data_IF_488188880285
#
_entry.id   IF_488188880285
#
_cell.length_a   1.000
_cell.length_b   1.000
_cell.length_c   1.000
_cell.angle_alpha   90.00
_cell.angle_beta   90.00
_cell.angle_gamma   90.00
#
_symmetry.space_group_name_H-M   'P 1'
#
loop_
_entity.id
_entity.type
_entity.pdbx_description
1 polymer ?
#
# COMPACT_ATOMS: atom_id res chain seq x y z
N UNK A 1 -0.84 18.53 -11.08
CA UNK A 1 0.11 18.72 -10.24
C UNK A 1 -0.94 17.49 -8.89
N UNK A 2 -0.12 16.78 -8.65
CA UNK A 2 -0.80 15.69 -7.74
C UNK A 2 0.30 15.40 -6.53
N UNK A 3 1.31 15.35 -6.72
CA UNK A 3 2.06 14.52 -5.77
C UNK A 3 3.26 15.66 -5.61
N UNK A 4 3.91 16.27 -4.24
CA UNK A 4 5.05 17.34 -4.22
C UNK A 4 6.26 16.65 -3.59
N UNK A 5 6.69 17.38 -3.47
CA UNK A 5 8.11 16.84 -2.40
C UNK A 5 8.73 17.98 -1.63
N UNK A 6 9.22 17.67 -0.99
CA UNK A 6 10.03 18.61 0.38
C UNK A 6 11.83 18.98 -0.87
N UNK A 7 12.37 20.35 -0.29
CA UNK A 7 13.52 20.11 -0.82
C UNK A 7 14.41 21.12 0.02
N UNK A 8 15.20 20.50 0.82
CA UNK A 8 15.79 21.27 2.04
C UNK A 8 14.33 21.66 2.79
N UNK A 9 13.45 21.09 3.49
CA UNK A 9 12.07 21.43 4.11
C UNK A 9 11.34 22.77 3.68
N UNK A 10 11.49 22.75 1.89
CA UNK A 10 10.47 23.62 1.25
C UNK A 10 9.69 23.24 0.46
N UNK A 11 8.43 22.58 0.94
CA UNK A 11 7.63 21.93 -0.18
C UNK A 11 7.33 22.58 -1.87
N UNK A 12 7.37 21.82 -2.62
CA UNK A 12 7.19 21.99 -4.26
C UNK A 12 6.22 21.08 -4.78
N UNK A 13 5.36 22.05 -4.76
CA UNK A 13 4.18 21.44 -5.86
C UNK A 13 4.62 21.04 -7.31
N UNK A 14 5.37 19.49 -7.71
CA UNK A 14 5.48 18.81 -8.58
C UNK A 14 5.45 17.65 -8.83
N UNK A 15 5.19 16.92 -10.36
CA UNK A 15 4.97 15.30 -10.19
C UNK A 15 6.27 14.77 -10.67
N UNK A 16 6.25 13.41 -10.63
CA UNK A 16 7.31 12.76 -11.23
C UNK A 16 7.58 12.97 -12.56
N UNK A 17 9.13 13.27 -13.31
CA UNK A 17 9.50 13.78 -14.64
C UNK A 17 9.41 12.43 -15.99
N UNK A 18 8.24 12.25 -16.44
CA UNK A 18 8.62 11.68 -17.26
C UNK A 18 9.09 11.33 -18.93
N UNK A 19 9.58 12.98 -19.28
CA UNK A 19 10.08 13.52 -20.21
C UNK A 19 11.46 12.85 -20.28
N UNK A 20 12.34 12.82 -19.11
CA UNK A 20 13.61 12.33 -19.48
C UNK A 20 13.75 10.90 -19.36
N UNK A 21 12.56 10.29 -19.35
CA UNK A 21 12.30 8.53 -18.89
C UNK A 21 11.81 8.17 -20.55
N UNK A 22 11.66 8.54 -21.19
CA UNK A 22 11.06 8.38 -22.33
C UNK A 22 9.30 8.29 -22.43
N UNK A 23 8.59 8.59 -21.32
CA UNK A 23 7.46 8.68 -21.24
C UNK A 23 6.95 7.64 -20.08
N UNK A 24 7.87 6.99 -19.23
CA UNK A 24 7.79 6.06 -18.13
C UNK A 24 7.60 7.01 -16.51
N UNK A 25 6.78 6.19 -16.11
CA UNK A 25 6.84 6.44 -14.90
C UNK A 25 7.84 5.70 -13.70
N UNK A 26 8.72 6.28 -13.32
CA UNK A 26 9.69 5.97 -12.12
C UNK A 26 9.37 6.60 -11.14
N UNK A 27 9.37 5.30 -9.49
CA UNK A 27 9.20 5.58 -8.27
C UNK A 27 10.38 6.00 -7.85
N UNK A 28 10.58 6.85 -6.45
CA UNK A 28 11.65 7.15 -5.89
C UNK A 28 11.10 6.00 -5.02
N UNK A 29 12.68 5.95 -4.09
CA UNK A 29 12.99 4.68 -2.87
C UNK A 29 12.60 5.51 -1.82
N UNK A 30 12.00 4.60 -0.93
CA UNK A 30 11.59 5.46 0.69
C UNK A 30 12.96 6.08 1.89
N UNK A 31 13.02 7.17 2.30
CA UNK A 31 13.86 7.58 2.71
C UNK A 31 13.80 7.41 4.33
N UNK A 32 13.09 6.65 4.91
CA UNK A 32 13.04 6.59 6.39
C UNK A 32 13.02 5.21 6.51
N UNK A 33 14.11 4.50 6.83
CA UNK A 33 13.97 3.20 6.96
C UNK A 33 14.79 2.37 8.12
N UNK A 34 14.70 2.86 9.05
CA UNK A 34 14.89 1.92 10.16
C UNK A 34 13.93 1.43 10.61
N UNK A 35 13.98 0.72 11.73
CA UNK A 35 13.42 -0.93 12.30
C UNK A 35 13.27 -0.79 13.62
N UNK A 36 11.53 -0.87 13.69
CA UNK A 36 11.18 -1.59 15.39
C UNK A 36 11.09 -2.95 15.24
N UNK A 37 11.96 -3.42 15.98
CA UNK A 37 12.38 -4.55 16.87
C UNK A 37 11.71 -4.74 18.40
N UNK A 38 11.69 -6.32 18.28
CA UNK A 38 11.32 -6.58 19.85
C UNK A 38 12.23 -5.69 20.80
N UNK A 39 13.62 -6.06 21.14
CA UNK A 39 14.62 -5.44 22.07
C UNK A 39 14.84 -3.95 21.75
N UNK A 40 15.06 -3.49 20.28
CA UNK A 40 15.26 -2.13 19.84
C UNK A 40 16.60 -2.42 18.77
N UNK A 41 16.67 -3.50 18.66
CA UNK A 41 18.70 -4.22 17.76
C UNK A 41 18.26 -3.33 16.36
N UNK A 42 19.04 -2.83 15.86
CA UNK A 42 18.97 -2.30 14.44
C UNK A 42 18.46 -3.63 13.76
N UNK A 43 17.64 -3.53 12.89
CA UNK A 43 17.56 -3.74 11.69
C UNK A 43 18.06 -4.40 10.48
N UNK A 44 17.62 -4.83 9.17
CA UNK A 44 18.63 -5.00 8.32
C UNK A 44 18.96 -3.68 6.95
N UNK A 45 18.16 -2.55 7.96
CA UNK A 45 18.31 -1.30 6.99
C UNK A 45 18.20 -0.11 8.45
N UNK A 46 19.22 1.04 8.14
CA UNK A 46 18.68 2.34 9.45
C UNK A 46 19.54 2.14 10.51
N UNK A 47 18.70 2.58 11.73
CA UNK A 47 19.44 2.43 13.06
C UNK A 47 18.63 1.79 13.61
N UNK A 48 19.01 1.54 15.47
CA UNK A 48 18.68 0.61 15.87
C UNK A 48 18.10 1.58 17.17
N UNK A 49 17.30 1.49 18.30
CA UNK A 49 16.61 2.28 19.11
C UNK A 49 15.21 1.88 19.24
N UNK A 50 14.64 1.78 18.11
CA UNK A 50 13.17 1.75 18.05
C UNK A 50 12.77 -0.09 18.47
N UNK A 51 12.48 -0.14 20.49
CA UNK A 51 12.27 -1.16 20.49
C UNK A 51 10.76 -1.51 20.66
N UNK A 52 9.74 -2.61 20.86
CA UNK A 52 8.62 -2.55 20.58
C UNK A 52 8.26 -2.46 22.17
N UNK A 53 7.28 -1.62 22.10
CA UNK A 53 6.49 -0.80 23.76
C UNK A 53 4.96 -0.12 23.08
N UNK A 54 4.48 -0.69 24.61
CA UNK A 54 2.81 -0.22 24.09
C UNK A 54 2.79 0.94 24.47
N UNK A 55 2.06 1.92 23.59
CA UNK A 55 1.81 3.53 23.25
C UNK A 55 2.58 4.12 23.09
N UNK A 56 3.71 3.85 22.32
CA UNK A 56 4.99 4.29 21.83
C UNK A 56 4.41 4.82 20.53
N UNK A 57 3.69 3.93 19.58
CA UNK A 57 4.35 3.74 18.16
C UNK A 57 2.76 4.59 17.39
N UNK A 58 2.99 5.09 16.49
CA UNK A 58 1.30 6.02 15.47
C UNK A 58 1.71 5.42 14.00
N UNK A 59 0.65 4.87 13.52
CA UNK A 59 0.87 4.85 12.26
C UNK A 59 -0.01 5.91 11.04
N UNK A 60 0.25 6.65 10.38
CA UNK A 60 -0.29 7.55 9.27
C UNK A 60 -0.82 6.95 8.10
N UNK A 61 -1.64 6.97 7.95
CA UNK A 61 -2.14 6.24 6.32
C UNK A 61 -2.94 6.66 5.65
N UNK A 62 -3.04 6.72 4.18
CA UNK A 62 -4.61 7.27 3.67
C UNK A 62 -5.29 5.37 3.05
N UNK A 63 -6.58 5.67 3.42
CA UNK A 63 -7.12 4.28 3.33
C UNK A 63 -7.11 4.36 1.74
N UNK A 64 -7.25 5.01 0.71
CA UNK A 64 -6.62 4.58 0.04
C UNK A 64 -5.81 3.98 -1.31
N UNK A 65 -4.52 4.24 -0.50
CA UNK A 65 -2.74 4.01 -1.11
C UNK A 65 -3.19 2.43 -0.75
N UNK A 66 -2.38 2.13 -2.03
CA UNK A 66 -2.52 0.54 -1.29
C UNK A 66 -1.38 0.23 -0.71
N UNK A 67 -0.53 1.03 -0.50
CA UNK A 67 1.01 0.63 0.09
C UNK A 67 0.68 0.83 1.68
N UNK A 68 -0.22 2.02 2.13
CA UNK A 68 -0.30 2.03 3.63
C UNK A 68 -1.39 0.95 3.92
N UNK A 69 -2.37 0.56 2.69
CA UNK A 69 -2.87 -0.37 2.77
C UNK A 69 -2.61 -1.86 3.66
N UNK A 70 -1.37 -2.37 2.59
CA UNK A 70 -0.35 -3.73 3.19
C UNK A 70 -0.36 -3.36 5.28
N UNK A 71 -0.20 -2.28 5.38
CA UNK A 71 0.10 -1.89 6.88
C UNK A 71 -0.94 -2.29 7.77
N UNK A 72 -1.91 -1.71 7.43
CA UNK A 72 -3.29 -2.03 7.93
C UNK A 72 -3.71 -3.66 8.15
N UNK A 73 -3.22 -4.24 6.85
CA UNK A 73 -3.91 -5.53 7.47
C UNK A 73 -3.23 -6.42 8.23
N UNK A 74 -1.76 -6.00 7.94
CA UNK A 74 -0.78 -6.38 9.01
C UNK A 74 -0.73 -6.21 10.64
N UNK A 75 -1.73 -5.28 11.19
CA UNK A 75 -1.96 -4.39 11.90
C UNK A 75 -3.25 -5.61 12.72
N UNK A 76 -4.15 -5.71 11.85
CA UNK A 76 -5.72 -6.04 11.60
C UNK A 76 -5.13 -7.84 12.26
N UNK A 77 -4.19 -8.69 10.92
CA UNK A 77 -3.92 -10.00 11.76
C UNK A 77 -3.03 -10.45 12.68
N UNK A 78 -2.44 -9.38 13.21
CA UNK A 78 -1.77 -9.83 13.97
C UNK A 78 -1.80 -8.87 15.28
N UNK A 79 -3.03 -8.32 15.38
CA UNK A 79 -4.20 -7.88 16.13
C UNK A 79 -3.46 -6.79 17.47
N UNK A 80 -2.81 -5.61 16.70
CA UNK A 80 -2.26 -4.91 17.30
C UNK A 80 -2.43 -3.39 17.35
N UNK A 81 -3.97 -3.46 16.97
CA UNK A 81 -4.79 -2.39 17.47
C UNK A 81 -4.65 -1.25 18.98
N UNK A 82 -4.10 -2.19 19.84
CA UNK A 82 -4.02 -2.25 21.12
C UNK A 82 -2.59 -1.37 21.27
N UNK A 83 -1.74 -1.67 20.16
CA UNK A 83 0.01 -1.25 20.79
C UNK A 83 -0.10 -0.06 19.97
N UNK A 84 -0.83 -0.10 18.45
CA UNK A 84 -0.46 0.99 17.70
C UNK A 84 -1.87 1.46 17.00
N UNK A 85 -1.96 2.67 17.26
CA UNK A 85 -2.86 4.03 17.20
C UNK A 85 -2.57 4.50 15.46
N UNK A 86 -3.72 5.17 14.86
CA UNK A 86 -4.16 5.42 13.15
C UNK A 86 -4.11 6.70 13.23
N UNK A 87 -3.88 7.26 12.59
CA UNK A 87 -4.76 8.85 12.10
C UNK A 87 -4.55 8.87 10.24
N UNK A 88 -5.54 9.04 9.67
CA UNK A 88 -6.37 8.96 8.26
C UNK A 88 -5.96 10.47 7.68
N UNK A 89 -5.61 10.29 6.39
CA UNK A 89 -5.74 11.57 6.11
C UNK A 89 -6.73 11.70 5.04
N UNK A 90 -6.95 13.13 4.42
CA UNK A 90 -8.05 13.05 2.98
C UNK A 90 -7.63 12.41 2.75
N UNK A 91 -9.14 11.50 1.61
CA UNK A 91 -8.43 11.15 0.39
C UNK A 91 -8.10 11.73 -0.91
N UNK A 92 -8.03 13.15 -0.81
CA UNK A 92 -7.60 14.28 -1.71
C UNK A 92 -6.13 14.27 -1.75
N UNK A 93 -5.05 14.41 -2.23
CA UNK A 93 -3.56 14.20 -2.82
C UNK A 93 -3.77 15.39 -3.57
N UNK A 94 -3.61 16.64 -3.59
CA UNK A 94 -3.94 17.96 -4.86
C UNK A 94 -2.55 18.74 -4.43
N UNK A 95 -2.44 20.14 -4.45
CA UNK A 95 -1.31 20.99 -4.69
C UNK A 95 -0.62 21.04 -3.16
N UNK A 96 -1.04 20.59 -2.19
CA UNK A 96 0.00 20.52 -0.94
C UNK A 96 -0.18 18.84 -0.50
N UNK A 97 -0.10 18.29 -1.33
CA UNK A 97 0.15 16.24 -1.16
C UNK A 97 -1.39 16.04 -0.37
N UNK A 98 -0.83 14.99 0.60
CA UNK A 98 -1.91 14.19 1.40
C UNK A 98 -1.88 15.88 2.84
N UNK A 99 -3.70 15.78 2.77
CA UNK A 99 -3.83 16.58 4.04
C UNK A 99 -4.36 16.02 5.05
N UNK A 100 -4.20 16.56 6.26
CA UNK A 100 -5.40 16.27 7.32
C UNK A 100 -6.16 16.39 7.75
N UNK A 101 -6.79 17.48 6.31
CA UNK A 101 -8.11 17.73 6.34
C UNK A 101 -9.30 16.51 6.60
N UNK A 102 -9.97 16.53 8.16
CA UNK A 102 -10.74 15.30 8.79
C UNK A 102 -12.27 15.47 8.04
N UNK A 103 -12.72 16.72 6.98
CA UNK A 103 -13.79 16.61 6.44
C UNK A 103 -14.33 15.61 5.49
N UNK A 104 -14.05 14.91 5.91
CA UNK A 104 -14.08 13.54 4.84
C UNK A 104 -14.51 12.11 5.70
N UNK A 105 -16.05 11.32 5.39
CA UNK A 105 -16.15 10.35 6.25
C UNK A 105 -14.85 9.05 6.55
N UNK A 106 -14.77 8.64 7.26
CA UNK A 106 -13.30 7.79 8.13
C UNK A 106 -11.80 8.78 7.82
N UNK A 107 -12.00 9.97 7.27
CA UNK A 107 -10.86 10.98 7.59
C UNK A 107 -10.57 11.41 9.03
N UNK A 108 -9.48 10.91 9.88
CA UNK A 108 -9.35 11.43 11.06
C UNK A 108 -8.53 12.91 11.26
N UNK A 109 -8.13 13.39 10.57
CA UNK A 109 -6.98 14.40 10.62
C UNK A 109 -5.53 13.44 11.28
N UNK A 110 -4.73 14.67 11.86
CA UNK A 110 -3.70 14.00 12.64
C UNK A 110 -3.79 14.62 13.85
N UNK A 111 -4.66 13.37 14.50
CA UNK A 111 -4.79 13.06 16.16
C UNK A 111 -3.91 12.99 17.38
N UNK A 112 -2.43 13.53 16.72
CA UNK A 112 -1.21 13.26 17.57
C UNK A 112 -1.07 14.76 18.11
N UNK A 113 -0.94 15.79 16.75
CA UNK A 113 -0.13 16.78 16.81
C UNK A 113 -1.20 17.97 16.02
N UNK A 114 -2.19 17.98 15.43
CA UNK A 114 -2.50 18.69 14.82
C UNK A 114 -2.09 19.20 13.85
N UNK A 115 -1.16 18.63 12.71
CA UNK A 115 -1.07 19.44 11.58
C UNK A 115 -1.76 19.21 10.72
N UNK A 116 -1.82 20.27 9.69
CA UNK A 116 -2.27 20.28 8.43
C UNK A 116 -2.23 19.71 7.24
N UNK A 117 -1.00 19.78 7.18
CA UNK A 117 -0.50 18.66 6.04
C UNK A 117 0.70 17.47 6.49
N UNK A 118 0.52 16.51 5.36
CA UNK A 118 1.45 15.48 6.01
C UNK A 118 3.01 15.70 5.76
N UNK A 119 3.26 16.77 4.99
CA UNK A 119 4.64 17.11 4.80
C UNK A 119 5.28 17.90 6.09
N UNK A 120 4.49 18.59 6.69
CA UNK A 120 4.86 18.87 8.46
C UNK A 120 5.42 18.30 9.16
N UNK A 121 5.01 17.01 9.30
CA UNK A 121 5.17 15.49 9.78
C UNK A 121 6.53 15.09 9.46
N UNK A 122 6.71 15.49 8.40
CA UNK A 122 7.97 14.49 7.85
C UNK A 122 9.19 16.36 8.13
N UNK A 123 8.68 17.15 8.12
CA UNK A 123 9.27 18.18 8.62
C UNK A 123 9.73 18.51 10.21
N UNK A 124 8.76 17.77 10.99
CA UNK A 124 8.73 17.61 12.41
C UNK A 124 9.44 16.71 13.05
N UNK A 125 10.07 15.60 11.66
CA UNK A 125 11.00 14.68 12.10
C UNK A 125 12.20 15.08 11.48
N UNK A 126 12.44 15.88 10.64
CA UNK A 126 13.81 16.18 9.65
C UNK A 126 13.38 17.70 9.13
N UNK A 127 13.75 18.75 10.17
CA UNK A 127 13.79 20.25 9.39
C UNK A 127 14.29 20.62 7.58
N UNK A 128 14.81 19.89 7.51
CA UNK A 128 15.51 20.18 5.95
C UNK A 128 15.63 18.75 5.35
N UNK A 129 14.54 17.72 5.47
CA UNK A 129 14.22 16.63 4.28
C UNK A 129 14.27 17.38 3.17
N UNK A 130 14.91 16.42 2.24
CA UNK A 130 14.26 16.83 0.85
C UNK A 130 13.69 15.05 0.51
N UNK A 131 12.81 15.50 -0.27
CA UNK A 131 12.02 13.75 -0.72
C UNK A 131 10.50 13.71 -1.08
N UNK A 132 10.24 12.74 -1.68
CA UNK A 132 8.94 12.39 -1.19
C UNK A 132 8.00 12.50 -0.30
N UNK A 133 6.80 12.86 0.01
CA UNK A 133 6.42 13.24 1.25
C UNK A 133 4.85 12.08 0.76
N UNK A 134 5.11 10.82 1.57
CA UNK A 134 4.37 9.70 0.92
C UNK A 134 3.93 8.77 2.53
N UNK A 135 2.66 7.68 2.32
CA UNK A 135 1.96 7.14 3.26
C UNK A 135 2.18 5.44 2.72
N UNK A 136 2.51 4.65 3.84
CA UNK A 136 2.00 4.82 5.23
C UNK A 136 3.53 5.49 5.67
N UNK A 137 3.39 6.23 7.09
CA UNK A 137 4.49 6.81 8.18
C UNK A 137 3.99 5.86 9.10
N UNK A 138 5.20 4.98 9.75
CA UNK A 138 5.04 4.46 11.40
C UNK A 138 5.81 5.40 11.70
N UNK A 139 5.01 6.31 12.94
CA UNK A 139 6.14 7.21 13.85
C UNK A 139 6.14 6.71 15.11
N UNK A 140 7.39 7.57 16.04
CA UNK A 140 8.03 7.25 17.19
C UNK A 140 7.07 8.27 18.02
N UNK A 141 6.19 8.22 18.82
CA UNK A 141 5.99 9.41 19.75
C UNK A 141 7.03 9.56 20.55
N UNK A 142 7.83 8.51 21.29
CA UNK A 142 8.85 8.65 22.42
C UNK A 142 9.86 9.50 21.61
N UNK A 143 10.45 9.66 20.58
CA UNK A 143 11.61 10.55 19.98
C UNK A 143 11.23 11.28 18.57
N UNK A 144 9.91 11.50 18.69
CA UNK A 144 8.87 12.52 17.70
C UNK A 144 9.75 12.38 16.48
N UNK A 145 9.96 11.16 15.81
CA UNK A 145 10.69 10.47 14.69
C UNK A 145 9.71 9.91 13.58
N UNK A 146 9.88 9.72 12.28
CA UNK A 146 9.70 8.48 11.60
C UNK A 146 10.05 7.63 11.51
N UNK A 147 10.22 6.76 12.32
CA UNK A 147 11.06 5.34 12.13
C UNK A 147 11.07 4.79 10.73
N UNK A 148 9.86 5.07 9.80
CA UNK A 148 9.98 4.06 8.19
C UNK A 148 8.70 4.53 7.97
N UNK A 149 9.01 4.89 6.07
CA UNK A 149 7.97 5.37 5.18
C UNK A 149 7.83 4.07 4.53
N UNK A 150 9.13 2.94 4.53
CA UNK A 150 8.66 2.07 3.56
C UNK A 150 7.47 0.77 4.04
N UNK A 151 6.54 0.41 3.45
CA UNK A 151 5.41 -0.50 3.40
C UNK A 151 6.04 -1.98 3.63
N UNK A 152 6.88 -2.05 2.45
CA UNK A 152 7.37 -3.66 2.71
C UNK A 152 8.26 -4.01 4.22
N UNK A 153 8.48 -3.28 4.43
CA UNK A 153 9.61 -2.93 5.82
C UNK A 153 8.77 -3.20 7.22
N UNK A 154 7.75 -2.41 7.00
CA UNK A 154 6.97 -1.66 8.01
C UNK A 154 5.90 -3.07 8.14
N UNK A 155 5.46 -4.05 7.27
CA UNK A 155 4.40 -5.25 7.21
C UNK A 155 5.49 -6.37 8.04
N UNK A 156 6.89 -6.34 8.13
CA UNK A 156 8.11 -7.50 8.28
C UNK A 156 8.41 -7.18 10.16
N UNK A 157 7.98 -5.47 10.56
CA UNK A 157 8.08 -5.72 11.83
C UNK A 157 7.21 -5.53 12.34
N UNK A 158 6.25 -5.39 11.91
CA UNK A 158 4.80 -5.56 12.43
C UNK A 158 4.51 -6.99 12.69
N UNK A 159 4.86 -7.86 11.82
CA UNK A 159 4.87 -9.47 11.72
C UNK A 159 5.45 -10.01 13.13
N UNK A 160 6.92 -9.47 13.58
CA UNK A 160 7.46 -9.94 14.93
C UNK A 160 7.64 -9.46 16.19
N UNK A 161 7.72 -7.81 15.68
CA UNK A 161 8.27 -7.07 16.98
C UNK A 161 7.52 -7.35 18.15
N UNK A 162 6.00 -7.35 18.12
CA UNK A 162 5.31 -7.51 19.34
C UNK A 162 4.95 -8.79 19.86
N UNK A 163 5.40 -9.93 19.43
CA UNK A 163 5.12 -10.83 19.91
C UNK A 163 5.09 -11.03 21.30
N UNK A 164 5.78 -10.77 21.48
CA UNK A 164 6.70 -10.97 22.75
C UNK A 164 5.14 -10.06 23.97
N UNK A 165 4.83 -9.08 23.65
CA UNK A 165 3.45 -8.20 24.03
C UNK A 165 2.06 -8.64 23.88
N UNK A 166 1.94 -9.60 23.75
CA UNK A 166 0.68 -10.36 22.97
C UNK A 166 -0.19 -10.23 21.76
N UNK A 167 1.20 -9.78 20.87
CA UNK A 167 -0.13 -9.75 19.59
C UNK A 167 -0.37 -11.18 19.42
N UNK A 168 -1.66 -11.37 18.51
CA UNK A 168 -2.21 -12.34 17.53
C UNK A 168 -0.60 -13.35 17.11
N UNK A 169 -1.14 -14.72 17.47
CA UNK A 169 -0.10 -15.50 16.69
C UNK A 169 0.05 -15.46 15.25
N UNK A 170 0.98 -15.76 14.69
CA UNK A 170 0.72 -15.70 13.05
C UNK A 170 2.46 -15.38 12.70
N UNK A 171 2.95 -15.89 12.03
CA UNK A 171 3.66 -15.84 10.84
C UNK A 171 3.52 -15.47 9.30
N UNK A 172 3.54 -14.08 8.96
CA UNK A 172 3.39 -14.34 7.49
C UNK A 172 4.68 -14.59 6.72
N UNK A 173 6.06 -14.25 7.21
CA UNK A 173 7.05 -14.43 6.46
C UNK A 173 8.00 -15.05 6.64
N UNK A 174 7.53 -16.57 7.04
CA UNK A 174 8.00 -17.62 7.60
C UNK A 174 9.51 -18.21 7.01
N UNK A 175 11.14 -18.67 8.42
CA UNK A 175 12.09 -18.86 7.34
C UNK A 175 11.80 -19.88 6.03
N UNK A 176 10.92 -20.70 6.26
CA UNK A 176 11.00 -21.89 5.03
C UNK A 176 10.61 -21.35 3.90
N UNK A 177 10.18 -20.34 3.89
CA UNK A 177 9.37 -19.74 2.47
C UNK A 177 9.70 -18.14 2.06
N UNK A 178 10.61 -17.90 2.78
CA UNK A 178 11.39 -16.35 2.74
C UNK A 178 11.90 -16.16 1.05
N UNK A 179 12.83 -17.20 0.50
CA UNK A 179 13.43 -17.35 -0.74
C UNK A 179 12.10 -17.49 -1.71
N UNK A 180 11.18 -18.11 -1.72
CA UNK A 180 10.28 -17.66 -2.16
C UNK A 180 9.62 -16.39 -2.36
N UNK A 181 9.21 -16.36 -1.07
CA UNK A 181 8.04 -14.78 -0.90
C UNK A 181 9.07 -13.70 -1.67
N UNK A 182 10.22 -13.71 -1.60
CA UNK A 182 11.35 -12.79 -1.92
C UNK A 182 11.35 -12.58 -3.54
N UNK A 183 11.49 -14.09 -3.82
CA UNK A 183 11.26 -14.18 -5.56
C UNK A 183 10.07 -13.77 -5.88
N UNK A 184 8.69 -14.06 -5.17
CA UNK A 184 7.43 -13.89 -5.57
C UNK A 184 7.13 -12.02 -5.65
N UNK A 185 7.72 -11.33 -4.82
CA UNK A 185 8.01 -9.93 -4.30
C UNK A 185 8.37 -9.27 -4.83
N UNK A 186 9.90 -9.50 -6.03
CA UNK A 186 10.45 -8.64 -6.84
C UNK A 186 9.74 -8.29 -8.39
N UNK A 187 8.87 -9.77 -8.73
CA UNK A 187 8.32 -9.28 -10.11
C UNK A 187 7.20 -8.81 -10.38
N UNK A 188 6.47 -9.37 -8.77
CA UNK A 188 5.04 -8.84 -8.79
C UNK A 188 4.80 -7.45 -8.44
N UNK A 189 5.74 -7.21 -7.78
CA UNK A 189 6.22 -5.45 -7.30
C UNK A 189 6.07 -4.67 -8.82
N UNK A 190 6.99 -5.05 -9.37
CA UNK A 190 7.95 -4.24 -10.76
C UNK A 190 6.64 -4.73 -11.76
N UNK A 191 5.80 -5.57 -11.64
CA UNK A 191 4.94 -5.84 -12.76
C UNK A 191 3.65 -5.47 -12.38
N UNK A 192 3.37 -5.38 -11.25
CA UNK A 192 2.05 -5.43 -11.02
C UNK A 192 1.57 -4.61 -9.95
N UNK A 193 2.26 -4.76 -8.92
CA UNK A 193 1.67 -3.34 -8.06
C UNK A 193 2.51 -2.09 -8.22
N UNK A 194 3.59 -2.04 -8.96
CA UNK A 194 4.14 -0.52 -9.17
C UNK A 194 3.82 -0.55 -11.01
N UNK A 195 3.14 -1.98 -11.48
CA UNK A 195 3.49 -2.02 -13.23
C UNK A 195 1.85 -1.67 -13.45
N UNK A 196 0.61 -1.43 -12.75
CA UNK A 196 -0.63 -0.59 -13.05
C UNK A 196 -0.54 0.77 -12.65
N UNK A 197 0.19 1.32 -11.93
CA UNK A 197 0.86 3.02 -12.14
C UNK A 197 1.97 3.36 -13.44
N UNK A 198 2.92 2.30 -13.37
CA UNK A 198 3.85 2.59 -14.81
C UNK A 198 2.55 2.56 -16.11
N UNK A 199 1.42 2.22 -16.26
CA UNK A 199 0.75 2.00 -17.45
C UNK A 199 -0.18 3.42 -17.55
N UNK A 200 -0.46 3.81 -16.08
CA UNK A 200 -1.54 4.75 -15.48
C UNK A 200 -0.91 5.78 -15.76
N UNK A 201 0.61 6.26 -15.85
CA UNK A 201 1.07 7.64 -15.81
C UNK A 201 1.86 7.35 -16.94
N UNK A 202 1.85 6.38 -18.09
CA UNK A 202 2.89 6.71 -19.11
C UNK A 202 2.41 8.31 -19.78
N UNK A 203 3.23 8.34 -20.54
CA UNK A 203 2.89 9.73 -21.19
C UNK A 203 3.46 9.42 -22.71
N UNK A 204 3.94 8.40 -22.92
CA UNK A 204 3.89 7.55 -24.35
C UNK A 204 2.86 6.42 -24.31
N UNK A 205 2.78 6.20 -26.04
CA UNK A 205 2.39 4.91 -26.21
C UNK A 205 2.92 3.24 -25.89
N UNK A 206 3.89 3.63 -26.32
CA UNK A 206 5.21 2.82 -25.95
C UNK A 206 5.32 1.89 -24.75
N UNK A 207 5.51 3.41 -23.57
CA UNK A 207 5.71 2.76 -22.69
C UNK A 207 4.74 2.36 -21.70
N UNK A 208 3.23 2.99 -21.99
CA UNK A 208 2.13 2.47 -21.73
C UNK A 208 1.55 0.86 -22.07
N UNK A 209 2.16 0.59 -23.64
CA UNK A 209 2.38 -0.91 -23.79
C UNK A 209 2.80 -1.44 -23.24
N UNK A 210 4.20 -1.46 -22.96
CA UNK A 210 5.06 -2.15 -22.43
C UNK A 210 4.69 -2.31 -20.98
N UNK A 211 4.25 -1.46 -20.24
CA UNK A 211 3.83 -1.49 -18.67
C UNK A 211 2.65 -2.30 -18.83
N UNK A 212 1.34 -2.19 -19.28
CA UNK A 212 0.26 -2.85 -19.64
C UNK A 212 0.31 -4.15 -20.03
N UNK A 213 1.56 -4.79 -21.09
CA UNK A 213 1.65 -5.99 -21.08
C UNK A 213 2.17 -6.71 -20.16
N UNK A 214 3.19 -6.05 -19.10
CA UNK A 214 3.50 -6.87 -18.39
C UNK A 214 2.69 -7.35 -17.20
N UNK A 215 1.83 -6.03 -17.10
CA UNK A 215 0.51 -6.34 -16.11
C UNK A 215 -0.22 -7.82 -16.47
N UNK A 216 -0.12 -8.01 -17.41
CA UNK A 216 -1.36 -8.81 -17.71
C UNK A 216 -0.95 -10.51 -18.07
N UNK A 217 0.69 -10.30 -18.44
CA UNK A 217 1.46 -11.09 -18.91
C UNK A 217 1.41 -11.78 -16.99
N UNK A 218 1.34 -10.83 -16.30
CA UNK A 218 1.89 -11.37 -14.47
C UNK A 218 0.79 -11.64 -13.81
N UNK A 219 -0.07 -11.24 -14.67
CA UNK A 219 -1.78 -11.89 -14.12
C UNK A 219 -2.33 -13.06 -14.70
N UNK A 220 -1.49 -13.31 -15.68
CA UNK A 220 -1.94 -14.50 -16.06
C UNK A 220 -1.14 -15.73 -15.72
N UNK A 221 0.20 -15.39 -15.11
CA UNK A 221 1.07 -16.57 -14.30
C UNK A 221 0.38 -16.53 -12.98
N UNK A 222 0.04 -15.80 -12.77
CA UNK A 222 -0.87 -15.36 -11.12
C UNK A 222 -1.91 -16.51 -11.13
N UNK A 223 -2.81 -16.26 -12.56
CA UNK A 223 -3.98 -16.93 -12.36
C UNK A 223 -3.49 -18.53 -12.21
N UNK A 224 -2.56 -19.00 -12.61
CA UNK A 224 -1.66 -20.20 -12.91
C UNK A 224 -1.63 -20.70 -11.56
N UNK A 225 -0.95 -19.84 -10.91
CA UNK A 225 -0.25 -20.33 -9.62
C UNK A 225 -1.35 -20.87 -8.80
N UNK A 226 -2.25 -19.49 -8.40
CA UNK A 226 -3.58 -19.82 -7.92
C UNK A 226 -4.62 -20.42 -8.49
N UNK A 227 -4.58 -21.38 -9.15
CA UNK A 227 -5.45 -22.67 -9.66
C UNK A 227 -4.73 -23.89 -9.14
N UNK A 228 -3.41 -24.06 -8.75
CA UNK A 228 -2.70 -24.98 -7.95
C UNK A 228 -2.78 -25.30 -6.52
N UNK A 229 -2.76 -23.57 -5.73
CA UNK A 229 -2.50 -23.67 -4.79
C UNK A 229 -3.57 -22.15 -4.20
N UNK A 230 -4.19 -22.49 -3.01
CA UNK A 230 -5.15 -21.30 -2.33
C UNK A 230 -4.13 -20.13 -2.12
N UNK A 231 -2.38 -20.19 -2.04
CA UNK A 231 -1.80 -18.82 -1.84
C UNK A 231 -0.92 -18.87 -2.79
N UNK A 232 -0.14 -17.66 -2.61
CA UNK A 232 0.90 -17.64 -3.71
C UNK A 232 1.95 -18.75 -3.83
N UNK A 233 2.51 -19.26 -2.11
CA UNK A 233 3.39 -20.05 -1.52
C UNK A 233 2.49 -21.27 -1.15
N UNK A 234 1.83 -21.13 -1.16
CA UNK A 234 1.28 -22.98 -0.72
C UNK A 234 0.01 -22.74 -0.21
N UNK A 235 -0.56 -23.19 1.02
CA UNK A 235 -1.70 -23.19 1.95
C UNK A 235 -1.57 -22.40 2.75
N UNK A 236 -0.69 -21.44 2.84
CA UNK A 236 -0.37 -21.29 4.33
C UNK A 236 -0.51 -19.18 3.44
N UNK A 237 -1.02 -18.27 3.89
CA UNK A 237 -1.32 -16.72 3.89
C UNK A 237 0.18 -16.24 4.16
N UNK A 238 1.04 -15.97 3.37
CA UNK A 238 2.01 -14.82 3.57
C UNK A 238 1.82 -13.55 3.09
N UNK A 239 3.21 -12.45 3.29
CA UNK A 239 3.02 -11.22 3.21
C UNK A 239 2.67 -11.01 1.48
N UNK A 240 3.26 -12.21 0.81
CA UNK A 240 3.27 -12.06 -1.19
C UNK A 240 1.64 -11.93 -1.44
N UNK A 241 0.57 -13.03 -0.86
CA UNK A 241 -0.60 -12.34 -1.12
C UNK A 241 -1.16 -11.21 -0.29
N UNK A 242 -0.91 -10.02 0.61
CA UNK A 242 -1.41 -8.95 1.14
C UNK A 242 -0.75 -8.07 0.24
N UNK A 243 0.39 -8.26 -0.14
CA UNK A 243 1.34 -7.40 -0.79
C UNK A 243 0.29 -7.50 -2.28
N UNK A 244 0.47 -8.28 -2.95
CA UNK A 244 -0.81 -8.66 -4.67
C UNK A 244 -1.87 -8.13 -4.20
N UNK A 245 -2.82 -8.13 -2.70
CA UNK A 245 -4.11 -8.52 -2.60
C UNK A 245 -4.51 -6.62 -2.94
N UNK A 246 -4.05 -5.76 -1.90
CA UNK A 246 -3.98 -4.60 -2.01
C UNK A 246 -4.05 -3.81 -3.52
N UNK A 247 -3.23 -4.52 -4.08
CA UNK A 247 -3.41 -4.25 -6.03
C UNK A 247 -4.96 -4.50 -6.46
N UNK A 248 -5.07 -5.97 -6.16
CA UNK A 248 -6.02 -6.63 -6.95
C UNK A 248 -7.88 -5.68 -6.55
N UNK A 249 -7.64 -5.80 -5.14
CA UNK A 249 -8.80 -5.36 -4.61
C UNK A 249 -9.16 -3.84 -5.22
N UNK A 250 -8.13 -3.23 -5.60
CA UNK A 250 -8.22 -1.74 -6.70
C UNK A 250 -8.55 -1.76 -8.12
N UNK A 251 -7.99 -3.72 -8.05
CA UNK A 251 -8.29 -3.19 -9.85
C UNK A 251 -9.43 -3.15 -10.58
N UNK A 252 -10.49 -3.81 -10.24
CA UNK A 252 -11.87 -3.33 -11.20
C UNK A 252 -12.29 -2.25 -10.71
N UNK A 253 -12.21 -1.61 -9.41
CA UNK A 253 -13.35 -0.48 -9.09
C UNK A 253 -12.63 1.00 -10.15
N UNK A 254 -11.08 0.60 -9.63
CA UNK A 254 -10.22 1.98 -10.45
C UNK A 254 -9.37 1.42 -11.43
N UNK A 255 -8.41 0.74 -11.47
CA UNK A 255 -7.24 0.59 -12.62
C UNK A 255 -7.65 0.39 -14.10
N UNK A 256 -8.66 -0.40 -14.54
CA UNK A 256 -9.65 -0.70 -15.03
C UNK A 256 -9.37 0.46 -15.85
N UNK A 257 -10.53 1.60 -15.54
CA UNK A 257 -11.00 2.52 -15.97
C UNK A 257 -9.67 3.71 -16.19
N UNK A 258 -9.31 4.03 -15.04
CA UNK A 258 -8.20 4.92 -14.64
C UNK A 258 -7.27 4.95 -14.80
N UNK A 259 -6.56 3.65 -15.06
CA UNK A 259 -5.23 3.47 -15.75
C UNK A 259 -5.26 2.87 -16.64
N UNK A 260 -6.12 2.66 -17.44
CA UNK A 260 -5.95 2.26 -18.97
C UNK A 260 -5.49 0.38 -18.61
N UNK A 261 -6.47 -0.12 -17.66
CA UNK A 261 -5.44 -1.42 -17.57
C UNK A 261 -6.84 -2.19 -17.52
N UNK A 262 -7.15 -2.43 -18.67
CA UNK A 262 -8.51 -2.90 -19.52
C UNK A 262 -8.72 -3.73 -20.28
N UNK A 263 -7.08 -4.82 -20.48
CA UNK A 263 -7.67 -5.73 -21.20
C UNK A 263 -8.56 -7.03 -20.33
N UNK A 264 -8.84 -6.98 -19.45
CA UNK A 264 -9.28 -7.94 -18.25
C UNK A 264 -9.98 -7.63 -17.45
N UNK A 265 -10.50 -7.86 -15.94
CA UNK A 265 -10.99 -7.49 -15.01
C UNK A 265 -10.83 -8.64 -13.99
N UNK A 266 -10.49 -8.35 -12.56
CA UNK A 266 -9.91 -9.48 -12.09
C UNK A 266 -10.98 -10.29 -11.96
N UNK A 267 -11.94 -9.53 -12.25
CA UNK A 267 -13.25 -10.89 -11.96
C UNK A 267 -13.45 -11.99 -13.24
N UNK A 268 -13.06 -11.46 -14.35
CA UNK A 268 -12.49 -12.31 -15.42
C UNK A 268 -11.93 -13.73 -14.99
N UNK A 269 -10.70 -13.48 -14.09
CA UNK A 269 -10.18 -14.64 -13.69
C UNK A 269 -10.71 -15.17 -12.55
N UNK A 270 -10.64 -17.04 -12.91
CA UNK A 270 -11.74 -17.70 -12.16
C UNK A 270 -10.66 -18.00 -10.75
N UNK A 271 -9.64 -17.74 -10.93
CA UNK A 271 -8.54 -18.07 -9.34
C UNK A 271 -8.09 -17.05 -8.92
N UNK A 272 -8.01 -15.62 -9.26
CA UNK A 272 -7.83 -14.40 -8.83
C UNK A 272 -8.86 -14.05 -8.60
N UNK A 273 -9.99 -14.05 -9.01
CA UNK A 273 -11.28 -13.56 -8.82
C UNK A 273 -11.40 -14.45 -6.80
N UNK A 274 -11.13 -15.35 -7.43
CA UNK A 274 -11.73 -16.30 -5.87
C UNK A 274 -10.74 -15.98 -4.85
N UNK A 275 -9.39 -15.82 -5.04
CA UNK A 275 -8.41 -15.35 -3.88
C UNK A 275 -8.79 -13.65 -3.54
N UNK A 276 -9.14 -12.87 -4.43
CA UNK A 276 -9.89 -11.51 -4.16
C UNK A 276 -10.56 -12.02 -3.01
N UNK A 277 -11.67 -12.79 -3.38
CA UNK A 277 -12.95 -12.79 -2.16
C UNK A 277 -12.38 -13.82 -0.85
N UNK A 278 -11.87 -14.76 -0.78
CA UNK A 278 -11.04 -15.43 -0.09
C UNK A 278 -10.66 -14.57 0.81
N UNK A 279 -9.75 -13.74 0.52
CA UNK A 279 -8.66 -12.93 1.70
C UNK A 279 -9.47 -11.86 2.25
N UNK A 280 -10.71 -10.98 1.43
CA UNK A 280 -11.56 -10.12 1.77
C UNK A 280 -12.57 -10.59 2.45
N UNK A 281 -12.87 -12.01 2.86
CA UNK A 281 -14.30 -12.52 3.56
C UNK A 281 -13.61 -12.64 5.18
N UNK A 282 -11.88 -13.00 4.88
CA UNK A 282 -10.97 -13.49 6.13
C UNK A 282 -11.38 -12.48 7.50
N UNK A 283 -11.51 -12.62 8.41
CA UNK A 283 -11.69 -11.76 9.73
C UNK A 283 -10.95 -10.59 9.95
N UNK A 284 -11.88 -9.26 9.87
CA UNK A 284 -10.83 -8.01 9.88
C UNK A 284 -10.60 -7.42 8.56
N UNK A 285 -10.73 -8.05 7.57
CA UNK A 285 -10.08 -7.79 6.35
C UNK A 285 -10.86 -6.37 5.53
N UNK A 286 -11.97 -7.15 5.48
CA UNK A 286 -13.34 -6.21 4.88
C UNK A 286 -13.13 -4.46 5.62
N UNK A 287 -12.77 -4.36 6.63
CA UNK A 287 -12.63 -3.37 7.53
C UNK A 287 -11.61 -2.25 7.24
N UNK A 288 -10.82 -2.75 6.62
CA UNK A 288 -9.47 -2.27 6.04
C UNK A 288 -9.78 -1.59 4.72
N UNK A 289 -10.51 -1.98 3.73
CA UNK A 289 -10.93 -1.55 2.68
C UNK A 289 -12.24 -0.78 3.03
N UNK A 290 -11.82 0.61 1.96
CA UNK A 290 -13.03 1.88 2.39
C UNK A 290 -12.99 2.64 0.34
N UNK A 291 -13.92 1.80 -0.17
CA UNK A 291 -13.75 2.54 -1.43
C UNK A 291 -14.06 4.00 -1.82
N UNK A 292 -15.05 4.17 -1.22
CA UNK A 292 -15.15 5.80 -1.12
C UNK A 292 -13.55 6.58 -1.02
N UNK A 293 -12.80 6.30 -0.08
CA UNK A 293 -11.75 7.08 -0.01
C UNK A 293 -10.60 6.13 -1.48
N UNK A 294 -10.54 5.56 -2.11
CA UNK A 294 -10.23 5.00 -3.10
C UNK A 294 -10.66 5.64 -4.04
N UNK A 295 -11.81 5.73 -4.74
CA UNK A 295 -12.17 6.02 -5.98
C UNK A 295 -12.24 7.45 -5.75
N UNK A 296 -12.52 8.46 -4.84
CA UNK A 296 -12.07 9.94 -4.91
C UNK A 296 -10.99 10.01 -4.88
N UNK A 297 -9.50 9.22 -3.93
CA UNK A 297 -8.32 9.31 -4.37
C UNK A 297 -8.25 9.54 -5.56
N UNK A 298 -8.38 8.26 -6.24
CA UNK A 298 -7.86 8.23 -7.74
C UNK A 298 -8.56 9.24 -8.77
N UNK A 299 -9.29 9.16 -8.99
CA UNK A 299 -10.19 9.76 -9.82
C UNK A 299 -10.39 11.35 -9.58
N UNK A 300 -9.82 11.70 -8.31
CA UNK A 300 -10.06 13.66 -8.29
C UNK A 300 -8.37 13.81 -7.80
N UNK A 301 -7.67 13.39 -7.80
CA UNK A 301 -6.57 13.57 -7.58
C UNK A 301 -5.46 13.55 -8.78
N UNK A 302 -5.93 13.01 -9.85
CA UNK A 302 -4.78 12.52 -10.65
C UNK A 302 -5.31 13.42 -11.90
N UNK A 303 -5.44 14.53 -11.84
CA UNK A 303 -5.75 15.02 -12.69
C UNK A 303 -5.21 15.72 -14.06
N UNK A 304 -4.08 15.30 -14.30
CA UNK A 304 -3.14 15.19 -15.69
C UNK A 304 -3.31 13.95 -16.23
N UNK A 305 -4.51 12.89 -15.48
CA UNK A 305 -4.93 11.82 -16.49
C UNK A 305 -6.62 11.85 -16.17
N UNK A 306 -7.14 12.25 -15.54
CA UNK A 306 -8.52 12.53 -15.30
C UNK A 306 -8.68 14.10 -15.00
N UNK A 307 -8.60 15.05 -15.99
CA UNK A 307 -8.59 16.46 -15.52
C UNK A 307 -10.18 16.96 -15.17
N UNK A 308 -11.07 16.47 -15.19
CA UNK A 308 -12.60 16.46 -14.75
C UNK A 308 -13.11 16.40 -13.96
N UNK A 309 -12.09 15.20 -12.90
CA UNK A 309 -12.11 15.06 -11.64
C UNK A 309 -13.49 13.61 -11.61
N UNK A 310 -13.80 13.33 -12.68
CA UNK A 310 -15.21 12.23 -12.83
C UNK A 310 -14.88 11.07 -11.97
N UNK A 311 -15.67 10.77 -10.98
CA UNK A 311 -15.83 9.09 -10.43
C UNK A 311 -16.20 8.05 -11.45
N UNK A 312 -15.82 7.04 -12.20
CA UNK A 312 -16.32 6.63 -13.01
C UNK A 312 -17.32 5.46 -12.64
N UNK A 313 -18.64 5.18 -13.20
CA UNK A 313 -19.28 4.45 -12.53
C UNK A 313 -19.43 2.73 -12.51
N UNK A 314 -18.03 2.17 -12.63
CA UNK A 314 -17.48 1.15 -12.51
C UNK A 314 -15.92 0.33 -13.34
N UNK A 315 -16.00 -0.71 -13.40
CA UNK A 315 -16.52 -1.64 -12.95
C UNK A 315 -16.45 -1.91 -11.49
N UNK A 316 -17.27 -2.75 -11.20
CA UNK A 316 -17.70 -3.22 -9.35
C UNK A 316 -17.61 -4.61 -9.70
N UNK A 317 -16.79 -5.26 -8.86
CA UNK A 317 -17.27 -7.04 -8.09
C UNK A 317 -17.86 -7.54 -6.64
N UNK A 318 -18.31 -7.85 -6.85
CA UNK A 318 -18.92 -8.62 -5.50
C UNK A 318 -18.01 -9.31 -4.34
N UNK A 319 -17.20 -8.98 -3.65
CA UNK A 319 -16.46 -9.35 -2.85
C UNK A 319 -17.40 -10.55 -1.72
N UNK A 320 -18.53 -10.32 -1.63
CA UNK A 320 -19.11 -11.18 -0.72
C UNK A 320 -19.94 -12.53 -1.26
N UNK A 321 -19.25 -12.78 -2.28
CA UNK A 321 -19.99 -14.19 -3.17
C UNK A 321 -18.49 -15.22 -2.23
N UNK A 322 -19.47 -16.45 -2.62
CA UNK A 322 -18.86 -17.42 -1.92
C UNK A 322 -17.16 -18.04 -3.00
N UNK A 323 -16.23 -17.79 -2.56
CA UNK A 323 -15.64 -18.40 -3.46
C UNK A 323 -14.92 -19.78 -3.48
N UNK A 324 -15.34 -20.62 -2.59
CA UNK A 324 -15.14 -22.32 -2.89
C UNK A 324 -14.34 -22.67 -2.67
N UNK A 325 -13.01 -21.74 -2.01
CA UNK A 325 -11.75 -22.45 -2.03
C UNK A 325 -11.28 -23.05 -0.73
N UNK A 326 -12.00 -23.03 0.17
CA UNK A 326 -11.94 -23.54 1.11
C UNK A 326 -12.21 -25.24 0.43
N UNK A 327 -13.08 -25.51 0.04
CA UNK A 327 -13.45 -27.12 -0.81
C UNK A 327 -12.57 -27.25 -1.82
N UNK A 328 -12.00 -26.68 -2.23
CA UNK A 328 -11.39 -26.78 -3.80
C UNK A 328 -9.61 -27.48 -3.15
N UNK A 329 -9.19 -26.16 -2.14
CA UNK A 329 -8.17 -26.88 -0.92
C UNK A 329 -7.98 -27.49 -0.36
N UNK A 330 -9.24 -28.03 0.19
CA UNK A 330 -9.27 -28.64 1.54
C UNK A 330 -8.08 -30.25 1.68
#
# INVERSE_FOLDING_TARGET
>A
KIMGQLIDGVWHDTWYDTKSTGGKFQRSASAFRNWLTADGAPGPTGEGGFAAEKDRYHLYVSLACPWAHRTLILRKLKGLEPFISVSVVHPLMLENGWTFDDNFPAATGDTLYQHEFLYQLYLHADPHYSGRVTVPVLWDKKNHTIVSNESAEIIRMFNTAFDALGAKAGDYYPPALQSKIDELNGWIYDNVNNGVYKAGFATSQEAYDDAVEKVFQSLARLEQILGQHRYLTGDQLTEADIRLWTTLVRFDPVYVTHFKCDKHRISDYLNLYGFLRDIYQMPGIAETVNFDHIRHHYFRSHKTINPTGIISIGPWQDLSEPHGRDERFA
#
